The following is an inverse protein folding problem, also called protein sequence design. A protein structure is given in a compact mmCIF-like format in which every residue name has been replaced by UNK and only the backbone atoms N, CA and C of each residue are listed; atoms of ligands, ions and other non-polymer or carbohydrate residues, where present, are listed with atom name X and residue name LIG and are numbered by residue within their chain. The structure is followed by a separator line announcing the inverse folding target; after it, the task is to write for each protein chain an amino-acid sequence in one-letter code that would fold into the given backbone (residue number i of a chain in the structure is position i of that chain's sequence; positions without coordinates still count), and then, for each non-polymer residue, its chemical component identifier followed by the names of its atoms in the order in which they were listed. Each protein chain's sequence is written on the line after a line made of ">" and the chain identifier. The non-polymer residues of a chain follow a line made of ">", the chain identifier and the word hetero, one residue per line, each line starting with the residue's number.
data_IF_928876695441
#
_entry.id   IF_928876695441
#
_cell.length_a   1.000
_cell.length_b   1.000
_cell.length_c   1.000
_cell.angle_alpha   90.00
_cell.angle_beta   90.00
_cell.angle_gamma   90.00
#
_symmetry.space_group_name_H-M   'P 1'
#
loop_
_entity.id
_entity.type
_entity.pdbx_description
1 polymer ?
#
# COMPACT_ATOMS: atom_id res chain seq x y z
N UNK A 1 26.08 -25.52 30.68
CA UNK A 1 25.04 -24.58 31.10
C UNK A 1 25.50 -23.51 30.54
N UNK A 2 24.78 -22.63 29.19
CA UNK A 2 24.81 -21.24 29.44
C UNK A 2 23.63 -21.29 27.91
N UNK A 3 22.87 -21.29 27.43
CA UNK A 3 21.30 -20.15 27.63
C UNK A 3 21.47 -19.70 26.02
N UNK A 4 20.45 -20.61 24.91
CA UNK A 4 20.38 -19.83 23.50
C UNK A 4 19.93 -18.40 24.29
N UNK A 5 19.80 -17.39 23.58
CA UNK A 5 19.12 -16.06 23.46
C UNK A 5 19.19 -15.58 22.22
N UNK A 6 18.48 -15.62 21.45
CA UNK A 6 18.02 -14.45 20.34
C UNK A 6 18.55 -13.74 19.81
N UNK A 7 18.52 -14.47 18.37
CA UNK A 7 18.97 -14.33 16.92
C UNK A 7 17.36 -13.54 16.31
N UNK A 8 17.64 -12.52 15.41
CA UNK A 8 17.00 -12.05 14.42
C UNK A 8 15.49 -11.10 14.90
N UNK A 9 16.04 -9.90 15.14
CA UNK A 9 15.89 -8.96 14.61
C UNK A 9 16.17 -7.71 13.52
N UNK A 10 15.70 -8.18 12.17
CA UNK A 10 16.06 -8.10 10.98
C UNK A 10 15.02 -6.96 10.97
N UNK A 11 15.05 -5.74 11.27
CA UNK A 11 14.40 -4.92 11.26
C UNK A 11 14.74 -4.17 9.35
N UNK A 12 13.70 -4.77 8.57
CA UNK A 12 13.55 -4.68 7.30
C UNK A 12 13.01 -3.40 7.28
N UNK A 13 14.08 -2.14 7.37
CA UNK A 13 13.75 -1.19 6.69
C UNK A 13 13.65 -1.54 5.11
N UNK A 14 11.69 -0.99 4.70
CA UNK A 14 11.07 -1.29 3.56
C UNK A 14 11.68 0.07 3.03
N UNK A 15 12.84 0.04 1.90
CA UNK A 15 13.57 0.89 1.51
C UNK A 15 12.10 1.16 0.12
N UNK A 16 11.87 2.65 0.38
CA UNK A 16 11.20 3.96 -0.38
C UNK A 16 11.60 3.45 -1.65
N UNK A 17 11.31 2.69 -2.49
CA UNK A 17 11.66 2.78 -4.12
C UNK A 17 10.38 3.38 -4.43
N UNK A 18 10.70 4.38 -4.74
CA UNK A 18 9.93 5.75 -5.98
C UNK A 18 10.90 5.00 -7.13
N UNK A 19 9.76 4.96 -8.28
CA UNK A 19 10.64 5.00 -9.51
C UNK A 19 9.77 3.73 -10.37
N UNK A 20 9.08 4.37 -10.90
CA UNK A 20 8.73 5.19 -12.37
C UNK A 20 9.23 3.64 -13.37
N UNK A 21 8.07 2.94 -14.46
CA UNK A 21 8.36 2.42 -15.42
C UNK A 21 9.00 0.94 -15.63
N UNK A 22 8.58 0.43 -16.02
CA UNK A 22 8.74 -1.28 -17.21
C UNK A 22 9.19 -2.37 -16.34
N UNK A 23 8.38 -3.50 -16.45
CA UNK A 23 8.93 -4.67 -16.94
C UNK A 23 8.89 -5.35 -15.70
N UNK A 24 8.07 -6.79 -15.32
CA UNK A 24 7.96 -7.91 -14.90
C UNK A 24 9.16 -8.04 -13.70
N UNK A 25 7.94 -7.91 -12.59
CA UNK A 25 8.12 -8.62 -11.45
C UNK A 25 6.81 -9.40 -10.37
N UNK A 26 6.68 -10.45 -10.41
CA UNK A 26 5.41 -11.13 -9.82
C UNK A 26 5.08 -10.65 -8.14
N UNK A 27 3.74 -10.00 -8.20
CA UNK A 27 3.20 -9.84 -6.83
C UNK A 27 3.35 -10.20 -6.06
N UNK A 28 3.84 -9.87 -4.94
CA UNK A 28 3.29 -10.32 -3.58
C UNK A 28 2.76 -8.82 -2.53
N UNK A 29 2.47 -7.70 -3.03
CA UNK A 29 1.45 -6.91 -2.48
C UNK A 29 1.25 -5.81 -3.32
N UNK A 30 -0.11 -5.59 -4.17
CA UNK A 30 -0.58 -4.86 -4.72
C UNK A 30 -0.32 -3.72 -4.38
N UNK A 31 0.10 -2.48 -4.73
CA UNK A 31 0.49 -0.78 -4.42
C UNK A 31 -0.78 -0.53 -5.57
N UNK A 32 -2.05 0.06 -5.18
CA UNK A 32 -2.60 0.96 -6.10
C UNK A 32 -2.38 2.44 -6.10
N UNK A 33 -1.68 2.90 -6.80
CA UNK A 33 -1.76 4.92 -6.75
C UNK A 33 -3.19 5.25 -7.19
N UNK A 34 -4.14 6.09 -6.13
CA UNK A 34 -5.57 6.28 -6.60
C UNK A 34 -5.36 7.99 -6.75
N UNK A 35 -5.78 8.63 -7.64
CA UNK A 35 -5.81 9.46 -7.90
C UNK A 35 -6.81 10.64 -8.01
N UNK A 36 -7.68 11.24 -7.40
CA UNK A 36 -8.55 12.68 -7.09
C UNK A 36 -8.42 13.78 -7.43
N UNK A 37 -9.04 14.39 -8.87
CA UNK A 37 -9.23 15.39 -8.94
C UNK A 37 -10.07 16.84 -8.13
N UNK A 38 -9.34 17.80 -7.55
CA UNK A 38 -10.59 18.36 -7.02
C UNK A 38 -10.13 19.73 -7.30
N UNK A 39 -10.62 20.56 -8.03
CA UNK A 39 -10.70 21.85 -8.85
C UNK A 39 -9.31 21.81 -9.47
N UNK A 40 -8.62 21.20 -10.14
CA UNK A 40 -7.58 21.28 -10.95
C UNK A 40 -6.55 20.95 -9.96
N UNK A 41 -6.56 20.43 -8.70
CA UNK A 41 -5.32 19.77 -8.08
C UNK A 41 -5.82 18.49 -7.33
N UNK A 42 -4.61 17.88 -8.79
CA UNK A 42 -4.72 16.20 -8.30
C UNK A 42 -4.20 15.96 -6.53
N UNK A 43 -5.02 15.13 -6.03
CA UNK A 43 -4.42 14.54 -4.82
C UNK A 43 -4.62 13.27 -5.43
N UNK A 44 -2.74 12.53 -5.10
CA UNK A 44 -2.55 11.40 -4.73
C UNK A 44 -2.22 10.49 -3.31
N UNK A 45 -3.28 9.05 -3.58
CA UNK A 45 -2.68 8.59 -2.78
C UNK A 45 -2.50 7.19 -2.85
N UNK A 46 -1.25 6.24 -2.33
CA UNK A 46 -0.75 5.05 -2.51
C UNK A 46 -1.51 4.04 -1.12
N UNK A 47 -2.04 3.13 -1.79
CA UNK A 47 -2.72 1.79 -1.21
C UNK A 47 -2.09 0.87 -1.19
N UNK A 48 -1.50 0.08 -0.23
CA UNK A 48 -0.69 -1.10 -0.64
C UNK A 48 -1.17 -1.75 0.50
N UNK A 49 -2.04 -3.30 -0.09
CA UNK A 49 -2.36 -4.30 0.71
C UNK A 49 -0.83 -4.77 1.16
N UNK A 50 -1.07 -4.91 2.85
CA UNK A 50 -0.08 -5.66 3.73
C UNK A 50 -0.31 -7.39 3.94
N UNK A 51 -1.43 -7.99 3.34
CA UNK A 51 -1.39 -8.83 3.07
C UNK A 51 -2.10 -9.87 4.37
N UNK A 52 -2.61 -8.90 5.33
CA UNK A 52 -3.05 -9.78 6.74
C UNK A 52 -4.66 -9.20 7.01
N UNK A 53 -5.27 -8.46 5.62
CA UNK A 53 -6.34 -8.32 5.79
C UNK A 53 -6.62 -6.81 6.09
N UNK A 54 -5.27 -6.06 5.96
CA UNK A 54 -5.51 -4.43 6.14
C UNK A 54 -4.59 -3.65 5.12
N UNK A 55 -4.74 -2.27 4.61
CA UNK A 55 -4.01 -1.88 3.72
C UNK A 55 -3.26 -0.57 4.18
N UNK A 56 -2.35 -0.14 3.98
CA UNK A 56 -1.64 1.13 4.69
C UNK A 56 -1.79 2.63 2.99
N UNK A 57 -2.32 3.50 3.50
CA UNK A 57 -2.58 4.43 2.63
C UNK A 57 -1.73 5.33 3.00
N UNK A 58 -0.99 6.26 1.87
CA UNK A 58 0.12 7.03 1.95
C UNK A 58 -0.60 7.89 0.92
N UNK A 59 -0.29 9.27 1.75
CA UNK A 59 -0.55 10.60 1.16
C UNK A 59 0.32 11.81 2.06
N UNK A 60 1.39 12.69 1.09
CA UNK A 60 2.38 13.20 1.03
C UNK A 60 3.32 12.66 2.46
N UNK A 61 3.99 11.26 2.25
CA UNK A 61 4.36 11.11 2.64
C UNK A 61 4.19 10.44 4.34
N UNK A 62 2.49 10.55 4.55
CA UNK A 62 1.89 10.43 5.88
C UNK A 62 0.97 9.15 5.75
N UNK A 63 1.61 8.34 6.65
CA UNK A 63 1.10 6.59 6.38
C UNK A 63 0.20 6.52 7.43
N UNK A 64 -1.25 5.67 6.98
CA UNK A 64 -2.09 5.32 8.02
C UNK A 64 -2.92 3.95 7.55
N UNK A 65 -3.29 3.02 8.14
CA UNK A 65 -2.94 1.71 8.43
C UNK A 65 -4.83 1.76 8.58
N UNK A 66 -5.42 0.64 7.59
CA UNK A 66 -6.92 0.66 7.38
C UNK A 66 -7.45 -0.71 7.48
N UNK A 67 -7.73 -1.01 8.40
CA UNK A 67 -8.59 -2.25 8.53
C UNK A 67 -9.54 -2.75 7.13
N UNK A 68 -9.38 -3.43 6.40
CA UNK A 68 -10.46 -3.86 5.23
C UNK A 68 -11.22 -4.77 5.81
N UNK A 69 -12.06 -5.01 6.83
CA UNK A 69 -13.04 -5.87 7.51
C UNK A 69 -13.23 -6.99 6.75
N UNK A 70 -12.12 -7.68 6.35
CA UNK A 70 -12.58 -9.09 5.54
C UNK A 70 -13.06 -8.72 4.49
N UNK A 71 -12.99 -7.45 4.04
CA UNK A 71 -12.92 -7.49 2.12
C UNK A 71 -11.55 -7.28 1.49
N UNK A 72 -11.47 -7.76 0.20
CA UNK A 72 -9.98 -8.19 -0.72
C UNK A 72 -9.86 -6.68 -1.13
N UNK A 73 -8.52 -6.37 -0.62
CA UNK A 73 -7.55 -5.15 -1.63
C UNK A 73 -8.36 -4.77 -3.22
N UNK A 74 -8.65 -5.58 -3.77
CA UNK A 74 -9.29 -5.36 -4.84
C UNK A 74 -10.99 -4.72 -4.82
N UNK A 75 -11.23 -5.14 -3.67
CA UNK A 75 -12.86 -4.88 -3.70
C UNK A 75 -12.99 -3.34 -2.89
N UNK A 76 -11.55 -3.04 -2.54
CA UNK A 76 -11.74 -1.86 -1.57
C UNK A 76 -10.84 -0.88 -2.77
N UNK A 77 -10.19 -1.32 -3.47
CA UNK A 77 -9.71 -0.19 -4.87
C UNK A 77 -11.28 0.32 -5.87
N UNK A 78 -11.42 -1.30 -6.30
CA UNK A 78 -12.56 -0.82 -6.99
C UNK A 78 -13.94 0.30 -6.35
N UNK A 79 -14.37 -0.13 -4.81
CA UNK A 79 -15.00 0.70 -4.46
C UNK A 79 -14.65 2.47 -4.61
N UNK A 80 -13.08 2.83 -4.85
CA UNK A 80 -13.00 4.37 -5.20
C UNK A 80 -13.17 4.63 -6.72
N UNK A 81 -12.89 3.75 -7.45
CA UNK A 81 -13.20 3.51 -8.79
C UNK A 81 -14.72 3.92 -9.39
N UNK A 82 -15.52 2.89 -8.67
CA UNK A 82 -16.75 3.55 -8.79
C UNK A 82 -17.41 4.74 -8.25
N UNK A 83 -16.70 5.15 -7.27
CA UNK A 83 -16.72 6.80 -6.67
C UNK A 83 -16.55 7.69 -7.33
N UNK A 84 -15.72 7.26 -8.83
CA UNK A 84 -15.17 8.10 -9.92
C UNK A 84 -13.48 8.54 -9.19
N UNK A 85 -13.10 8.06 -8.78
CA UNK A 85 -11.28 7.80 -8.58
C UNK A 85 -10.46 7.25 -9.58
N UNK A 86 -9.52 8.06 -9.77
CA UNK A 86 -8.77 7.14 -10.74
C UNK A 86 -7.48 6.14 -9.92
N UNK A 87 -7.57 5.11 -10.13
CA UNK A 87 -6.63 3.95 -9.44
C UNK A 87 -6.18 3.36 -10.68
N UNK A 88 -4.58 2.53 -10.33
CA UNK A 88 -3.80 1.91 -11.15
C UNK A 88 -3.98 1.02 -11.06
#
# INVERSE_FOLDING_TARGET
>A
MKKFMLSMAVLAAISFTSCSSDDDAADVNPCATCGFDFLGVVLETEYCDNGDGTVTATVEGVEETIDLQGQSFEAFIQAFEAAGVNCN
#
